data_IF_122207831169
#
_entry.id   IF_122207831169
#
_cell.length_a   1.000
_cell.length_b   1.000
_cell.length_c   1.000
_cell.angle_alpha   90.00
_cell.angle_beta   90.00
_cell.angle_gamma   90.00
#
_symmetry.space_group_name_H-M   'P 1'
#
loop_
_entity.id
_entity.type
_entity.pdbx_description
1 polymer ?
#
# COMPACT_ATOMS: atom_id res chain seq x y z
N UNK A 1 -1.47 15.46 18.23
CA UNK A 1 -2.22 15.40 17.10
C UNK A 1 -1.32 15.23 16.11
N UNK A 2 -0.39 14.41 16.33
CA UNK A 2 0.80 13.87 14.91
C UNK A 2 -0.17 13.11 13.68
N UNK A 3 -1.00 13.59 13.18
CA UNK A 3 -1.60 13.43 11.87
C UNK A 3 -0.87 13.70 11.27
N UNK A 4 0.39 12.83 10.45
CA UNK A 4 1.57 13.58 9.58
C UNK A 4 0.99 13.84 8.36
N UNK A 5 1.85 15.01 8.09
CA UNK A 5 1.60 15.76 6.75
C UNK A 5 0.95 14.86 5.51
N UNK A 6 1.62 13.55 5.41
CA UNK A 6 1.27 12.51 4.39
C UNK A 6 -0.15 12.27 4.45
N UNK A 7 -0.74 12.56 5.41
CA UNK A 7 -2.31 11.51 5.18
C UNK A 7 -2.80 12.56 4.38
N UNK A 8 -2.67 14.22 4.39
CA UNK A 8 -3.60 15.28 3.54
C UNK A 8 -2.83 15.06 1.67
N UNK A 9 -2.23 13.90 1.13
CA UNK A 9 -1.43 14.13 0.10
C UNK A 9 -1.77 12.76 -0.70
N UNK A 10 -2.58 11.64 0.41
CA UNK A 10 -3.21 10.39 -0.25
C UNK A 10 -4.47 11.08 -1.39
N UNK A 11 -4.29 10.02 -2.55
CA UNK A 11 -5.14 10.28 -3.15
C UNK A 11 -6.49 9.12 -2.87
N UNK A 12 -7.56 8.84 -3.70
CA UNK A 12 -8.65 7.38 -3.14
C UNK A 12 -8.45 6.60 -3.93
N UNK A 13 -7.34 6.43 -4.86
CA UNK A 13 -6.39 4.95 -4.91
C UNK A 13 -5.50 5.05 -4.40
N UNK A 14 -4.34 5.73 -3.30
CA UNK A 14 -3.88 5.26 -2.26
C UNK A 14 -4.51 4.83 -1.10
N UNK A 15 -5.12 5.92 -0.64
CA UNK A 15 -6.83 5.28 0.45
C UNK A 15 -7.11 3.62 0.32
N UNK A 16 -7.35 3.85 -1.06
CA UNK A 16 -8.31 2.26 -1.54
C UNK A 16 -7.15 0.84 -1.29
N UNK A 17 -5.64 1.16 -1.55
CA UNK A 17 -4.48 0.38 -1.44
C UNK A 17 -4.42 0.10 0.48
N UNK A 18 -4.43 1.17 1.03
CA UNK A 18 -4.24 1.66 2.64
C UNK A 18 -5.59 0.61 3.19
N UNK A 19 -6.57 1.18 2.80
CA UNK A 19 -8.12 0.50 3.75
C UNK A 19 -8.00 -1.25 3.25
N UNK A 20 -7.30 -1.66 2.15
CA UNK A 20 -7.05 -2.71 2.37
C UNK A 20 -6.57 -3.77 2.87
N UNK A 21 -4.99 -3.49 2.85
CA UNK A 21 -4.26 -3.96 4.22
C UNK A 21 -4.63 -3.60 5.17
N UNK A 22 -5.06 -2.50 5.44
CA UNK A 22 -5.76 -2.39 6.90
C UNK A 22 -6.40 -3.66 7.27
N UNK A 23 -7.50 -3.78 6.41
CA UNK A 23 -8.70 -5.18 6.48
C UNK A 23 -8.29 -6.36 6.73
N UNK A 24 -6.86 -6.92 5.27
CA UNK A 24 -6.21 -8.03 5.42
C UNK A 24 -5.21 -8.06 5.98
N UNK A 25 -4.72 -6.81 6.39
CA UNK A 25 -3.04 -7.46 6.90
C UNK A 25 -2.36 -7.39 5.88
N UNK A 26 -2.34 -8.43 5.12
CA UNK A 26 -1.13 -8.89 4.05
C UNK A 26 -1.51 -9.39 2.51
N UNK A 27 -1.01 -8.38 1.95
CA UNK A 27 -1.78 -8.73 0.60
C UNK A 27 0.00 -8.76 -0.57
N UNK A 28 -0.21 -9.73 -1.79
CA UNK A 28 0.63 -9.51 -2.56
C UNK A 28 0.28 -8.54 -3.76
N UNK A 29 1.18 -8.22 -4.80
CA UNK A 29 1.10 -6.76 -5.46
C UNK A 29 -0.18 -7.61 -6.60
N UNK A 30 -0.52 -8.47 -6.78
CA UNK A 30 -1.41 -8.94 -7.48
C UNK A 30 -3.19 -9.06 -6.85
N UNK A 31 -3.05 -9.36 -5.43
CA UNK A 31 -4.28 -9.42 -4.83
C UNK A 31 -4.65 -7.82 -4.69
N UNK A 32 -3.52 -6.76 -4.79
CA UNK A 32 -3.91 -5.50 -4.47
C UNK A 32 -4.23 -4.98 -6.20
N UNK A 33 -3.36 -5.35 -6.84
CA UNK A 33 -3.68 -4.83 -8.05
C UNK A 33 -5.34 -5.33 -8.72
N UNK A 34 -5.89 -6.71 -8.42
CA UNK A 34 -7.20 -7.18 -8.70
C UNK A 34 -8.28 -6.24 -7.66
N UNK A 35 -8.27 -6.25 -6.67
CA UNK A 35 -8.94 -5.79 -5.72
C UNK A 35 -8.65 -3.88 -5.78
N UNK A 36 -7.88 -3.55 -5.97
CA UNK A 36 -8.48 -2.04 -6.62
C UNK A 36 -8.80 -1.81 -8.06
N UNK A 37 -8.44 -2.54 -8.94
CA UNK A 37 -8.50 -1.64 -10.11
C UNK A 37 -7.26 -1.09 -11.10
N UNK A 38 -6.73 -0.84 -10.25
CA UNK A 38 -5.77 0.39 -10.79
C UNK A 38 -4.67 -0.48 -12.01
N UNK A 39 -4.28 0.72 -12.93
CA UNK A 39 -3.62 0.61 -13.82
C UNK A 39 -2.27 0.20 -13.17
N UNK A 40 -1.14 -1.24 -13.99
CA UNK A 40 -0.29 -1.63 -13.31
C UNK A 40 0.69 -0.68 -13.34
N UNK A 41 1.02 0.05 -14.10
CA UNK A 41 2.17 1.19 -13.72
C UNK A 41 1.44 2.48 -12.83
N UNK A 42 0.53 2.76 -12.57
CA UNK A 42 -0.12 3.30 -12.11
C UNK A 42 -0.02 2.79 -10.78
N UNK A 43 -0.01 1.57 -10.22
CA UNK A 43 -0.02 0.74 -8.84
C UNK A 43 1.41 0.79 -8.58
N UNK A 44 2.65 0.61 -9.52
CA UNK A 44 3.74 0.71 -8.64
C UNK A 44 4.30 1.95 -8.72
N UNK A 45 4.17 2.70 -9.31
CA UNK A 45 4.16 4.12 -8.59
C UNK A 45 3.55 4.79 -7.41
N UNK A 46 2.38 4.40 -6.96
CA UNK A 46 2.22 4.60 -5.77
C UNK A 46 2.49 3.14 -4.63
N UNK A 47 2.82 2.44 -4.69
CA UNK A 47 3.25 1.40 -3.84
C UNK A 47 4.90 1.91 -3.66
N UNK A 48 5.88 2.15 -4.57
CA UNK A 48 6.94 3.07 -4.32
C UNK A 48 6.51 3.98 -3.65
N UNK A 49 5.51 5.38 -3.72
CA UNK A 49 5.58 6.19 -3.13
C UNK A 49 4.98 5.86 -1.61
N UNK A 50 4.03 5.13 -1.00
CA UNK A 50 3.61 4.78 0.08
C UNK A 50 4.64 4.13 0.94
N UNK A 51 5.85 3.33 0.09
CA UNK A 51 6.93 2.61 0.77
C UNK A 51 7.69 3.65 1.14
N UNK A 52 7.96 4.70 0.16
CA UNK A 52 9.27 5.66 0.79
C UNK A 52 8.86 6.33 2.24
N UNK A 53 7.41 6.86 1.80
CA UNK A 53 6.45 7.49 2.90
C UNK A 53 6.78 6.81 4.42
N UNK A 54 7.05 5.76 4.07
CA UNK A 54 6.98 4.73 5.55
C UNK A 54 5.47 4.11 5.72
N UNK A 55 4.70 4.27 5.09
CA UNK A 55 3.35 4.15 5.60
C UNK A 55 2.82 2.64 5.56
N UNK A 56 3.66 2.03 3.96
CA UNK A 56 3.42 0.50 4.02
C UNK A 56 4.82 -0.08 3.88
N UNK A 57 5.00 -1.55 3.75
CA UNK A 57 6.66 -1.98 3.87
C UNK A 57 6.17 -3.61 2.72
N UNK A 58 7.14 -3.55 2.77
CA UNK A 58 7.83 -4.60 2.03
C UNK A 58 8.11 -6.01 2.60
N UNK A 59 7.64 -7.17 2.59
CA UNK A 59 7.94 -7.99 3.66
C UNK A 59 8.17 -9.20 2.30
N UNK A 60 9.18 -10.24 2.29
CA UNK A 60 8.95 -11.03 1.29
C UNK A 60 9.25 -12.80 1.99
N UNK A 61 8.28 -13.42 1.65
CA UNK A 61 7.73 -14.68 2.42
C UNK A 61 7.48 -15.91 1.46
N UNK A 62 7.99 -17.24 1.82
CA UNK A 62 8.41 -18.05 0.81
C UNK A 62 8.56 -17.37 -0.76
N UNK A 63 9.39 -17.05 -0.89
CA UNK A 63 9.62 -16.67 -2.09
C UNK A 63 8.75 -15.39 -2.94
N UNK A 64 7.45 -14.96 -1.94
CA UNK A 64 6.74 -13.85 -3.00
C UNK A 64 6.65 -13.19 -2.09
N UNK A 65 6.35 -11.71 -2.71
CA UNK A 65 6.51 -10.57 -2.09
C UNK A 65 5.00 -10.14 -1.89
N UNK A 66 4.74 -9.47 -0.56
CA UNK A 66 3.87 -9.10 -0.11
C UNK A 66 4.00 -7.60 0.49
N UNK A 67 3.05 -7.03 0.23
CA UNK A 67 2.85 -5.69 1.27
C UNK A 67 1.96 -5.64 2.42
N UNK A 68 2.66 -4.77 3.41
CA UNK A 68 1.52 -4.69 4.72
C UNK A 68 1.49 -3.17 5.52
N UNK A 69 0.78 -2.46 6.12
CA UNK A 69 1.33 -1.45 6.66
C UNK A 69 1.91 -1.66 7.66
N UNK A 70 3.23 -0.18 7.63
CA UNK A 70 3.74 -0.14 8.78
C UNK A 70 3.33 0.30 9.77
N UNK A 71 3.66 -0.71 10.75
CA UNK A 71 3.58 -0.52 12.19
C UNK A 71 4.63 0.87 12.80
N UNK A 72 3.83 2.00 12.83
CA UNK A 72 4.62 2.79 13.69
C UNK A 72 4.96 2.87 15.05
#
# INVERSE_FOLDING_TARGET
MEGSIAEEFLDDRDRAIISLLREKGLMTPGELLKATGIPRSAFYRRINRLKREGIIEQINMAGKTYYRLKEG
#
